data_IF_209975901249
#
_entry.id   IF_209975901249
#
_cell.length_a   1.000
_cell.length_b   1.000
_cell.length_c   1.000
_cell.angle_alpha   90.00
_cell.angle_beta   90.00
_cell.angle_gamma   90.00
#
_symmetry.space_group_name_H-M   'P 1'
#
loop_
_entity.id
_entity.type
_entity.pdbx_description
1 polymer ?
#
# COMPACT_ATOMS: atom_id res chain seq x y z
N UNK A 1 -4.67 25.46 -19.21
CA UNK A 1 -6.22 25.64 -19.62
C UNK A 1 -7.10 24.95 -20.41
N UNK A 2 -6.37 24.29 -21.53
CA UNK A 2 -6.86 22.81 -22.32
C UNK A 2 -7.36 21.53 -21.60
N UNK A 3 -6.54 20.95 -20.73
CA UNK A 3 -6.63 20.29 -19.90
C UNK A 3 -7.71 20.66 -19.04
N UNK A 4 -7.64 21.84 -18.28
CA UNK A 4 -8.98 22.19 -17.14
C UNK A 4 -10.62 22.47 -18.29
N UNK A 5 -10.39 22.77 -19.20
CA UNK A 5 -11.22 22.70 -19.95
C UNK A 5 -12.28 21.65 -20.43
N UNK A 6 -11.18 20.80 -20.84
CA UNK A 6 -11.55 18.89 -20.82
C UNK A 6 -11.94 18.19 -19.87
N UNK A 7 -12.54 18.92 -18.64
CA UNK A 7 -12.76 17.80 -17.36
C UNK A 7 -11.39 17.87 -16.30
N UNK A 8 -10.01 18.29 -16.79
CA UNK A 8 -9.02 18.13 -15.96
C UNK A 8 -7.99 17.12 -15.89
N UNK A 9 -7.17 16.57 -15.00
CA UNK A 9 -6.65 15.72 -15.00
C UNK A 9 -7.34 14.38 -15.13
N UNK A 10 -7.12 13.26 -15.32
CA UNK A 10 -7.94 11.94 -15.23
C UNK A 10 -6.18 10.68 -14.50
N UNK A 11 -6.53 10.18 -13.29
CA UNK A 11 -5.78 9.61 -13.03
C UNK A 11 -5.93 8.19 -12.98
N UNK A 12 -5.58 7.34 -13.43
CA UNK A 12 -5.65 5.45 -13.30
C UNK A 12 -4.64 5.24 -12.83
N UNK A 13 -5.27 4.79 -11.71
CA UNK A 13 -4.03 3.66 -10.98
C UNK A 13 -4.58 2.42 -11.21
N UNK A 14 -3.35 1.65 -11.85
CA UNK A 14 -3.29 0.13 -12.24
C UNK A 14 -3.27 -0.67 -11.17
N UNK A 15 -2.93 -0.40 -9.70
CA UNK A 15 -2.73 -1.42 -8.82
C UNK A 15 -2.96 -0.29 -7.77
N UNK A 16 -3.05 -1.37 -6.44
CA UNK A 16 -3.22 -0.22 -4.94
C UNK A 16 -1.77 -0.49 -3.99
N UNK A 17 -1.32 0.64 -3.79
CA UNK A 17 0.12 0.45 -3.20
C UNK A 17 -0.40 0.04 -1.75
N UNK A 18 0.59 -0.25 -0.67
CA UNK A 18 0.78 -1.13 0.78
C UNK A 18 0.44 0.12 1.62
N UNK A 19 0.16 1.34 1.23
CA UNK A 19 -0.59 2.15 1.93
C UNK A 19 -1.10 3.51 1.28
N UNK A 20 -2.03 3.56 1.83
CA UNK A 20 -3.15 4.29 1.57
C UNK A 20 -2.75 5.31 1.16
N UNK A 21 -1.72 6.29 2.43
CA UNK A 21 -1.08 7.78 1.93
C UNK A 21 -0.37 7.70 0.47
N UNK A 22 0.09 6.48 0.13
CA UNK A 22 0.60 6.71 -1.55
C UNK A 22 -0.30 7.21 -2.34
N UNK A 23 -1.40 6.12 -2.31
CA UNK A 23 -2.67 6.31 -2.98
C UNK A 23 -3.14 7.55 -3.49
N UNK A 24 -3.13 8.26 -2.15
CA UNK A 24 -4.20 9.57 -1.64
C UNK A 24 -2.99 10.47 -2.95
N UNK A 25 -1.89 10.70 -2.27
CA UNK A 25 -1.10 11.50 -2.96
C UNK A 25 -1.02 11.34 -4.30
N UNK A 26 -0.81 10.10 -5.15
CA UNK A 26 -1.19 9.88 -6.46
C UNK A 26 -2.63 10.64 -6.79
N UNK A 27 -3.49 10.26 -5.96
CA UNK A 27 -4.99 11.07 -6.83
C UNK A 27 -5.08 11.90 -6.44
N UNK A 28 -4.22 13.02 -5.42
CA UNK A 28 -4.23 14.24 -4.91
C UNK A 28 -3.25 15.10 -6.61
N UNK A 29 -2.90 14.07 -7.39
CA UNK A 29 -2.59 14.98 -8.27
C UNK A 29 -3.16 15.70 -9.53
N UNK A 30 -4.50 15.24 -9.36
CA UNK A 30 -5.53 15.56 -9.79
C UNK A 30 -6.45 16.56 -8.90
N UNK A 31 -7.39 17.22 -9.71
CA UNK A 31 -8.56 17.96 -8.82
C UNK A 31 -7.84 18.68 -7.58
N UNK A 32 -6.50 19.82 -8.05
CA UNK A 32 -5.88 20.39 -6.69
C UNK A 32 -6.66 21.40 -6.77
N UNK A 33 -6.43 22.07 -5.80
CA UNK A 33 -7.10 23.29 -5.53
C UNK A 33 -8.69 23.83 -6.48
N UNK A 34 -9.41 22.96 -6.65
CA UNK A 34 -11.18 23.54 -6.87
C UNK A 34 -10.55 23.18 -8.04
N UNK A 35 -9.64 22.89 -9.10
CA UNK A 35 -9.83 22.50 -10.21
C UNK A 35 -10.59 21.00 -10.78
N UNK A 36 -10.85 20.66 -11.88
CA UNK A 36 -11.36 19.61 -12.12
C UNK A 36 -10.80 18.39 -12.03
N UNK A 37 -11.26 17.30 -11.95
CA UNK A 37 -10.23 16.23 -12.63
C UNK A 37 -10.99 14.92 -11.65
N UNK A 38 -10.29 13.65 -12.25
CA UNK A 38 -10.80 12.13 -12.12
C UNK A 38 -9.66 11.45 -11.84
N UNK A 39 -10.58 10.39 -11.00
CA UNK A 39 -9.29 9.02 -11.10
C UNK A 39 -10.22 8.24 -10.86
N UNK A 40 -9.60 6.68 -11.11
CA UNK A 40 -10.00 5.52 -11.15
C UNK A 40 -8.87 4.49 -11.20
N UNK A 41 -9.30 3.79 -10.16
CA UNK A 41 -8.60 2.29 -10.11
C UNK A 41 -9.08 0.99 -10.52
N UNK A 42 -8.10 0.64 -11.48
CA UNK A 42 -8.22 -0.85 -11.66
C UNK A 42 -7.36 -1.84 -10.87
N UNK A 43 -7.86 -2.84 -10.04
CA UNK A 43 -7.51 -3.60 -9.30
C UNK A 43 -7.17 -4.96 -9.72
N UNK A 44 -7.02 -5.88 -9.52
CA UNK A 44 -6.62 -7.47 -9.40
C UNK A 44 -6.41 -8.37 -8.82
N UNK A 45 -7.33 -9.64 -8.47
CA UNK A 45 -6.25 -10.44 -7.52
C UNK A 45 -5.36 -11.20 -7.70
N UNK A 46 -4.12 -10.65 -8.76
CA UNK A 46 -2.94 -11.17 -9.43
C UNK A 46 -1.90 -9.87 -8.45
N UNK A 47 -2.45 -8.65 -7.91
CA UNK A 47 -1.58 -7.56 -7.84
C UNK A 47 -0.93 -7.73 -6.76
N UNK A 48 0.36 -7.05 -6.56
CA UNK A 48 1.30 -7.66 -5.33
C UNK A 48 0.72 -7.06 -4.22
N UNK A 49 -0.18 -6.43 -4.10
CA UNK A 49 -0.75 -6.06 -2.56
C UNK A 49 -1.48 -7.49 -2.10
N UNK A 50 -1.30 -8.50 -2.78
CA UNK A 50 -2.37 -9.80 -2.15
C UNK A 50 -1.67 -10.95 -2.58
N UNK A 51 0.20 -10.48 -2.62
CA UNK A 51 1.19 -11.43 -2.42
C UNK A 51 1.83 -11.39 -1.03
N UNK A 52 1.08 -10.77 0.45
CA UNK A 52 0.63 -10.66 1.59
C UNK A 52 0.57 -12.33 2.05
N UNK A 53 -0.92 -12.58 1.21
CA UNK A 53 -2.21 -14.04 1.21
C UNK A 53 -0.60 -15.15 1.86
N UNK A 54 -1.51 -15.72 1.38
CA UNK A 54 -0.90 -17.50 1.57
C UNK A 54 -1.11 -17.78 0.52
N UNK A 55 -0.44 -18.48 0.03
CA UNK A 55 -1.49 -18.66 -1.28
C UNK A 55 -2.24 -19.86 -1.52
N UNK A 56 -3.06 -20.76 -0.24
CA UNK A 56 -4.26 -21.24 -0.11
C UNK A 56 -5.40 -20.37 0.32
N UNK A 57 -5.23 -19.13 0.69
CA UNK A 57 -6.05 -18.02 1.05
C UNK A 57 -6.25 -17.39 -0.77
N UNK A 58 -5.12 -16.96 -1.72
CA UNK A 58 -5.49 -16.77 -3.06
C UNK A 58 -6.03 -17.68 -3.93
N UNK A 59 -6.06 -19.25 -3.77
CA UNK A 59 -6.82 -20.03 -4.63
C UNK A 59 -8.03 -19.94 -3.87
N UNK A 60 -8.49 -19.68 -2.88
CA UNK A 60 -10.14 -19.87 -2.27
C UNK A 60 -10.62 -18.52 -2.95
N UNK A 61 -9.79 -17.34 -2.90
CA UNK A 61 -10.14 -16.27 -3.72
C UNK A 61 -10.82 -16.34 -4.80
N UNK A 62 -9.65 -16.49 -5.66
CA UNK A 62 -10.12 -17.05 -7.01
C UNK A 62 -10.55 -17.92 -7.12
N UNK A 63 -11.49 -19.05 -6.81
CA UNK A 63 -12.47 -20.03 -7.01
C UNK A 63 -13.85 -19.09 -6.41
N UNK A 64 -13.94 -18.33 -5.07
CA UNK A 64 -15.39 -17.83 -4.75
C UNK A 64 -15.15 -16.64 -5.77
N UNK A 65 -14.66 -16.05 -6.35
CA UNK A 65 -14.72 -15.28 -7.35
C UNK A 65 -15.41 -14.89 -8.73
N UNK A 66 -16.76 -14.42 -8.59
CA UNK A 66 -17.42 -14.19 -10.12
C UNK A 66 -17.17 -13.59 -10.51
N UNK A 67 -16.52 -13.33 -11.83
CA UNK A 67 -16.67 -12.06 -12.54
C UNK A 67 -17.85 -12.52 -13.53
N UNK A 68 -18.40 -11.06 -14.33
CA UNK A 68 -19.12 -10.77 -14.90
C UNK A 68 -18.35 -10.86 -16.65
N UNK A 69 -19.39 -10.97 -17.52
CA UNK A 69 -18.80 -11.27 -18.81
C UNK A 69 -17.62 -10.37 -19.26
N UNK A 70 -17.45 -9.26 -18.76
CA UNK A 70 -16.18 -8.87 -19.12
C UNK A 70 -15.02 -8.85 -18.78
N UNK A 71 -15.61 -9.90 -17.20
CA UNK A 71 -13.90 -10.37 -16.67
C UNK A 71 -14.09 -9.33 -15.18
N UNK A 72 -14.85 -8.66 -14.89
CA UNK A 72 -15.38 -7.90 -13.84
C UNK A 72 -15.36 -8.62 -12.58
N UNK A 73 -15.11 -8.44 -11.31
CA UNK A 73 -15.42 -8.86 -10.14
C UNK A 73 -16.55 -7.43 -9.71
N UNK A 74 -17.55 -8.05 -8.86
CA UNK A 74 -18.22 -7.19 -8.28
C UNK A 74 -17.87 -6.50 -7.14
N UNK A 75 -18.43 -5.01 -7.16
CA UNK A 75 -18.13 -3.67 -6.36
C UNK A 75 -17.92 -4.44 -5.30
N UNK A 76 -18.16 -5.43 -4.24
CA UNK A 76 -18.02 -5.43 -2.76
C UNK A 76 -16.37 -6.21 -2.53
N UNK A 77 -15.42 -6.62 -3.53
CA UNK A 77 -14.26 -6.57 -3.81
C UNK A 77 -13.43 -5.14 -3.13
N UNK A 78 -14.03 -4.28 -3.55
CA UNK A 78 -13.14 -3.16 -3.61
C UNK A 78 -12.83 -3.24 -1.56
N UNK A 79 -13.58 -3.36 -0.73
CA UNK A 79 -13.59 -3.59 0.47
C UNK A 79 -12.65 -4.24 1.26
N UNK A 80 -12.22 -5.70 0.47
CA UNK A 80 -11.47 -6.71 0.30
C UNK A 80 -10.09 -5.93 -0.31
N UNK A 81 -9.79 -4.84 -1.41
CA UNK A 81 -8.35 -4.66 -1.17
C UNK A 81 -7.88 -3.52 -0.33
N UNK A 82 -9.04 -2.84 0.57
CA UNK A 82 -8.64 -1.76 1.50
C UNK A 82 -8.50 -2.48 2.26
N UNK A 83 -9.43 -3.72 2.77
CA UNK A 83 -8.72 -4.33 4.15
C UNK A 83 -7.49 -4.69 4.23
N UNK A 84 -7.37 -5.84 3.50
CA UNK A 84 -5.77 -6.51 2.85
C UNK A 84 -4.83 -4.79 2.89
N UNK A 85 -5.07 -3.76 2.52
CA UNK A 85 -3.99 -2.37 2.18
C UNK A 85 -3.90 -1.91 3.74
N UNK A 86 -5.19 -1.84 4.62
CA UNK A 86 -5.01 -1.40 5.88
C UNK A 86 -4.62 -2.39 7.11
N UNK A 87 -4.39 -3.86 6.65
CA UNK A 87 -4.20 -4.85 7.58
C UNK A 87 -2.05 -4.72 7.23
N UNK A 88 -1.85 -4.51 5.87
CA UNK A 88 -0.32 -4.42 5.46
C UNK A 88 -0.15 -3.38 6.52
N UNK A 89 -0.72 -2.15 6.47
CA UNK A 89 -0.30 -0.55 7.09
C UNK A 89 -0.11 -1.18 8.71
N UNK A 90 -1.05 -2.04 8.77
CA UNK A 90 -0.98 -1.88 10.43
C UNK A 90 0.22 -3.01 10.88
N UNK A 91 0.69 -4.02 10.19
CA UNK A 91 1.54 -4.92 10.15
C UNK A 91 3.15 -4.00 9.61
N UNK A 92 3.45 -3.24 8.74
CA UNK A 92 4.10 -2.15 8.42
C UNK A 92 4.76 -1.63 9.46
N UNK A 93 3.65 -0.48 10.77
CA UNK A 93 4.11 0.24 11.50
C UNK A 93 4.56 -0.67 12.60
N UNK A 94 3.80 -1.98 12.93
CA UNK A 94 4.51 -2.78 13.94
C UNK A 94 6.03 -3.21 13.91
N UNK A 95 6.06 -3.35 11.94
CA UNK A 95 7.64 -3.95 12.06
C UNK A 95 8.07 -2.53 12.38
N UNK A 96 8.01 -1.33 12.34
CA UNK A 96 9.03 -0.18 12.42
C UNK A 96 9.08 0.04 13.86
N UNK A 97 8.22 -0.42 14.44
CA UNK A 97 8.05 0.21 16.10
C UNK A 97 9.16 -0.81 16.63
N UNK A 98 8.97 -2.25 16.19
CA UNK A 98 9.53 -3.40 16.77
C UNK A 98 11.22 -3.09 16.23
N UNK A 99 11.75 -2.40 15.36
CA UNK A 99 12.71 -2.30 14.72
C UNK A 99 13.51 -0.81 15.32
N UNK A 100 12.72 0.09 15.79
CA UNK A 100 12.97 1.04 16.45
C UNK A 100 13.73 1.05 17.96
N UNK A 101 12.88 -0.03 18.66
CA UNK A 101 12.77 -0.34 19.82
C UNK A 101 14.27 -1.59 19.78
N UNK A 102 14.36 -2.51 18.58
CA UNK A 102 15.68 -3.57 18.68
C UNK A 102 16.88 -2.00 18.51
N UNK A 103 16.58 -1.44 17.93
CA UNK A 103 17.46 0.32 17.87
C UNK A 103 18.19 0.54 19.04
N UNK A 104 17.01 0.72 20.02
CA UNK A 104 17.16 1.53 21.52
C UNK A 104 18.12 0.42 22.45
N UNK A 105 17.54 -0.61 21.94
CA UNK A 105 17.94 -1.82 23.05
C UNK A 105 19.40 -2.21 22.40
N UNK A 106 19.85 -2.12 21.32
CA UNK A 106 21.02 -2.20 21.68
C UNK A 106 22.26 -1.03 21.17
N UNK A 107 21.31 0.57 21.29
CA UNK A 107 22.44 1.44 22.15
C UNK A 107 22.58 1.14 23.48
N UNK A 108 21.93 0.63 23.99
CA UNK A 108 21.93 0.48 25.30
C UNK A 108 22.81 -0.39 25.70
N UNK A 109 22.59 -1.11 24.82
CA UNK A 109 23.23 -2.25 25.46
C UNK A 109 25.30 -2.25 24.88
N UNK A 110 25.22 -1.43 23.85
CA UNK A 110 26.54 -1.04 23.23
C UNK A 110 27.45 0.15 24.86
N UNK A 111 26.61 0.99 24.92
CA UNK A 111 26.75 1.84 26.15
C UNK A 111 27.08 1.07 27.42
N UNK A 112 26.47 0.17 28.02
CA UNK A 112 26.90 -0.67 28.65
C UNK A 112 27.92 -1.50 28.96
N UNK A 113 28.41 -1.97 27.54
CA UNK A 113 29.74 -2.71 27.41
C UNK A 113 30.60 -1.38 27.14
N UNK A 114 30.64 -0.22 26.95
CA UNK A 114 31.15 0.83 26.71
C UNK A 114 31.94 1.09 25.35
N UNK A 115 30.72 0.92 24.81
CA UNK A 115 31.32 0.54 23.47
C UNK A 115 30.20 1.69 22.42
N UNK A 116 30.84 1.92 21.19
CA UNK A 116 29.91 3.23 20.80
C UNK A 116 28.82 2.83 19.78
N UNK A 117 27.45 2.85 19.91
CA UNK A 117 26.98 2.36 19.16
C UNK A 117 26.61 2.19 17.74
N UNK A 118 27.67 3.38 17.19
CA UNK A 118 27.39 4.37 15.89
C UNK A 118 28.84 3.53 15.28
N UNK A 119 29.42 2.93 15.85
CA UNK A 119 30.90 1.89 15.00
C UNK A 119 29.86 0.68 13.96
N UNK A 120 29.88 0.90 12.74
CA UNK A 120 29.91 -0.11 11.93
C UNK A 120 30.72 -0.94 12.20
N UNK A 121 29.96 -2.60 11.95
CA UNK A 121 30.66 -3.63 11.89
C UNK A 121 31.17 -3.41 10.19
N UNK A 122 32.39 -3.33 10.17
CA UNK A 122 33.47 -3.48 9.21
C UNK A 122 34.26 -4.46 9.10
N UNK A 123 33.61 -5.53 8.59
CA UNK A 123 34.48 -6.99 8.04
C UNK A 123 34.77 -6.81 6.91
#
# INVERSE_FOLDING_TARGET
DDVRANGGLHVIATEMHTSARIDRQLIGRSARQGDPGHYQFFLSLEDELLRCLELSQIEKLAKSAKADKNGELPAGWLSFFKNTQNFLEKLHRKQRRDMLKQEKNRIEMFHKMGLDPYLEWTE
#
